data_IF_484935795241
#
_entry.id   IF_484935795241
#
_cell.length_a   1.000
_cell.length_b   1.000
_cell.length_c   1.000
_cell.angle_alpha   90.00
_cell.angle_beta   90.00
_cell.angle_gamma   90.00
#
_symmetry.space_group_name_H-M   'P 1'
#
loop_
_entity.id
_entity.type
_entity.pdbx_description
1 polymer ?
#
# COMPACT_ATOMS: atom_id res chain seq x y z
N UNK A 1 -13.20 9.15 6.02
CA UNK A 1 -12.32 8.97 5.65
C UNK A 1 -11.72 8.28 4.62
N UNK A 2 -10.96 8.24 3.61
CA UNK A 2 -10.35 6.96 2.82
C UNK A 2 -9.52 6.55 3.09
N UNK A 3 -8.72 5.68 2.75
CA UNK A 3 -7.25 4.94 3.40
C UNK A 3 -6.09 5.47 3.28
N UNK A 4 -6.30 6.51 2.26
CA UNK A 4 -5.15 7.17 1.77
C UNK A 4 -5.47 8.66 2.43
N UNK A 5 -6.19 8.77 3.67
CA UNK A 5 -6.22 10.41 3.90
C UNK A 5 -5.56 10.28 5.53
N UNK A 6 -5.52 9.01 5.86
CA UNK A 6 -3.88 9.00 6.87
C UNK A 6 -2.79 8.84 6.39
N UNK A 7 -1.51 9.28 7.34
CA UNK A 7 -0.46 9.34 7.23
C UNK A 7 0.11 8.33 6.88
N UNK A 8 1.30 8.06 6.36
CA UNK A 8 1.89 6.91 6.45
C UNK A 8 2.18 5.98 7.59
N UNK A 9 1.96 6.60 8.84
CA UNK A 9 2.32 6.37 10.19
C UNK A 9 1.44 6.12 10.97
N UNK A 10 0.09 6.75 10.73
CA UNK A 10 -1.34 5.97 10.95
C UNK A 10 -1.73 5.26 10.08
N UNK A 11 -1.67 4.88 8.94
CA UNK A 11 -1.91 3.62 7.87
C UNK A 11 -1.25 2.25 8.83
N UNK A 12 0.52 2.52 8.80
CA UNK A 12 1.08 1.39 9.24
C UNK A 12 0.49 1.18 10.73
N UNK A 13 0.04 2.22 11.63
CA UNK A 13 -0.62 1.64 13.54
C UNK A 13 -1.65 1.01 12.94
N UNK A 14 -2.88 1.06 12.12
CA UNK A 14 -4.05 0.21 12.09
C UNK A 14 -3.24 -0.93 11.37
N UNK A 15 -2.74 -0.76 10.31
CA UNK A 15 -2.14 -2.38 10.04
C UNK A 15 -1.48 -3.33 11.06
N UNK A 16 -0.27 -2.84 12.34
CA UNK A 16 -0.07 -3.23 12.55
C UNK A 16 -1.34 -3.69 14.32
N UNK A 17 -2.06 -3.46 14.04
CA UNK A 17 -3.12 -3.31 15.01
C UNK A 17 -4.37 -4.30 14.12
N UNK A 18 -4.24 -4.84 12.95
CA UNK A 18 -5.06 -5.37 12.18
C UNK A 18 -6.43 -5.02 12.18
N UNK A 19 -6.50 -3.86 12.14
CA UNK A 19 -7.42 -2.83 11.71
C UNK A 19 -7.99 -2.92 10.03
N UNK A 20 -6.69 -2.84 9.32
CA UNK A 20 -6.74 -2.58 8.26
C UNK A 20 -5.46 -3.81 7.65
N UNK A 21 -5.67 -4.52 6.24
CA UNK A 21 -4.98 -5.59 6.43
C UNK A 21 -3.99 -4.64 5.17
N UNK A 22 -2.89 -5.06 4.42
CA UNK A 22 -1.90 -4.75 3.31
C UNK A 22 -2.91 -4.90 2.69
N UNK A 23 -3.33 -6.19 1.89
CA UNK A 23 -4.24 -5.96 0.73
C UNK A 23 -5.17 -5.10 0.72
N UNK A 24 -5.66 -4.56 1.53
CA UNK A 24 -6.60 -3.61 1.43
C UNK A 24 -6.65 -2.40 1.50
N UNK A 25 -5.50 -1.78 2.03
CA UNK A 25 -4.18 -0.81 1.35
C UNK A 25 -4.18 -0.41 0.75
N UNK A 26 -3.35 -1.76 -0.15
CA UNK A 26 -3.44 -2.05 -1.77
C UNK A 26 -4.26 -1.55 -2.59
N UNK A 27 -5.38 -2.50 -2.46
CA UNK A 27 -6.52 -2.15 -3.03
C UNK A 27 -6.95 -0.64 -3.53
N UNK A 28 -7.16 -0.25 -2.11
CA UNK A 28 -7.71 1.41 -2.18
C UNK A 28 -7.02 2.24 -2.77
N UNK A 29 -5.16 2.55 -2.95
CA UNK A 29 -4.08 3.02 -3.31
C UNK A 29 -4.38 2.54 -4.85
N UNK A 30 -4.08 1.26 -5.53
CA UNK A 30 -4.14 0.63 -6.78
C UNK A 30 -6.10 1.68 -7.14
N UNK A 31 -6.94 1.58 -6.93
CA UNK A 31 -8.43 1.83 -7.02
C UNK A 31 -7.81 3.60 -7.24
N UNK A 32 -7.81 4.57 -6.06
CA UNK A 32 -7.20 5.74 -6.69
C UNK A 32 -6.57 5.89 -7.52
N UNK A 33 -5.21 5.53 -7.69
CA UNK A 33 -4.40 6.03 -8.49
C UNK A 33 -5.01 5.81 -10.32
N UNK A 34 -5.91 4.83 -10.37
CA UNK A 34 -6.83 4.14 -11.69
C UNK A 34 -7.55 5.61 -12.23
N UNK A 35 -8.13 5.85 -10.86
CA UNK A 35 -9.53 7.09 -10.55
C UNK A 35 -8.86 8.97 -11.10
N UNK A 36 -7.88 8.58 -10.88
CA UNK A 36 -6.95 9.93 -10.88
C UNK A 36 -5.98 9.64 -11.72
N UNK A 37 -5.32 9.04 -12.23
CA UNK A 37 -4.10 9.04 -13.29
C UNK A 37 -4.51 9.39 -14.71
N UNK A 38 -5.62 9.62 -15.00
CA UNK A 38 -5.91 10.43 -16.55
C UNK A 38 -6.74 11.97 -16.26
N UNK A 39 -6.26 12.25 -14.92
CA UNK A 39 -6.43 13.49 -14.82
C UNK A 39 -5.26 14.37 -14.60
N UNK A 40 -4.27 13.63 -13.80
CA UNK A 40 -2.62 13.77 -13.10
C UNK A 40 -2.03 13.51 -13.80
N UNK A 41 -2.02 12.13 -14.71
CA UNK A 41 -0.57 11.99 -15.10
C UNK A 41 0.42 11.35 -14.12
N UNK A 42 0.34 11.17 -12.85
CA UNK A 42 0.87 11.39 -12.08
C UNK A 42 2.25 9.87 -12.32
N UNK A 43 1.71 8.79 -12.16
CA UNK A 43 2.45 7.86 -12.54
C UNK A 43 3.37 7.71 -13.88
N UNK A 44 4.54 6.93 -13.89
CA UNK A 44 5.32 6.50 -15.15
C UNK A 44 5.40 5.37 -15.60
N UNK A 45 6.07 4.52 -14.29
CA UNK A 45 5.89 2.99 -14.44
C UNK A 45 4.91 3.01 -13.71
N UNK A 46 3.84 1.58 -13.48
CA UNK A 46 3.05 1.27 -12.66
C UNK A 46 3.61 -0.76 -12.74
N UNK A 47 3.68 -0.80 -11.49
CA UNK A 47 3.25 -2.13 -11.68
C UNK A 47 1.93 -2.80 -11.79
N UNK A 48 1.15 -4.25 -12.47
CA UNK A 48 0.69 -4.54 -12.34
C UNK A 48 0.38 -5.00 -11.23
N UNK A 49 -1.61 -5.09 -11.16
CA UNK A 49 -2.11 -5.70 -10.04
C UNK A 49 -2.09 -6.70 -8.79
N UNK A 50 -2.00 -7.39 -9.81
CA UNK A 50 -1.47 -9.04 -9.30
C UNK A 50 -0.10 -9.54 -8.31
N UNK A 51 0.93 -8.62 -9.07
CA UNK A 51 2.40 -8.39 -8.61
C UNK A 51 1.80 -7.60 -7.22
N UNK A 52 1.27 -6.42 -7.15
CA UNK A 52 1.25 -5.92 -5.87
C UNK A 52 0.65 -6.12 -4.76
N UNK A 53 -0.68 -6.47 -5.26
CA UNK A 53 -1.70 -7.90 -4.31
C UNK A 53 -1.04 -9.18 -3.65
N UNK A 54 0.18 -9.52 -4.75
CA UNK A 54 1.14 -10.74 -3.76
C UNK A 54 1.92 -10.46 -2.96
N UNK A 55 2.51 -9.11 -3.28
CA UNK A 55 3.39 -8.53 -2.13
C UNK A 55 2.80 -7.74 -1.15
N UNK A 56 1.56 -7.83 -1.17
CA UNK A 56 0.71 -7.20 0.23
C UNK A 56 0.38 -8.41 0.74
N UNK A 57 -0.27 -9.34 -0.12
CA UNK A 57 -0.56 -10.64 0.93
C UNK A 57 0.46 -11.09 1.80
N UNK A 58 1.93 -11.51 0.96
CA UNK A 58 3.24 -11.85 1.30
C UNK A 58 3.08 -10.76 3.23
N UNK A 59 3.12 -9.56 2.49
CA UNK A 59 3.27 -9.09 4.16
C UNK A 59 2.57 -9.34 5.14
N UNK A 60 1.09 -9.61 5.24
CA UNK A 60 -0.22 -9.85 5.18
C UNK A 60 0.52 -11.07 6.35
N UNK A 61 0.52 -11.91 5.41
CA UNK A 61 0.87 -13.03 6.08
C UNK A 61 2.14 -13.30 7.47
N UNK A 62 3.18 -12.58 6.92
CA UNK A 62 4.28 -12.23 8.28
C UNK A 62 3.45 -11.14 9.16
N UNK A 63 3.03 -10.32 9.00
CA UNK A 63 2.18 -9.92 10.19
C UNK A 63 1.06 -10.74 11.43
N UNK A 64 0.63 -11.48 10.30
CA UNK A 64 -0.36 -13.16 11.12
C UNK A 64 0.44 -13.56 11.79
N UNK A 65 1.46 -13.75 11.54
CA UNK A 65 2.58 -14.86 12.41
C UNK A 65 3.42 -13.93 13.90
N UNK A 66 3.15 -12.90 13.78
CA UNK A 66 3.86 -11.98 14.89
C UNK A 66 5.24 -11.97 14.96
N UNK A 67 5.52 -11.58 12.99
CA UNK A 67 6.75 -10.89 12.93
C UNK A 67 7.05 -9.95 13.05
N UNK A 68 7.97 -9.15 13.56
CA UNK A 68 8.18 -8.08 14.17
C UNK A 68 8.77 -6.99 12.87
N UNK A 69 7.73 -6.21 11.76
CA UNK A 69 8.31 -5.70 11.05
C UNK A 69 7.92 -4.21 10.99
N UNK A 70 8.85 -3.60 9.77
CA UNK A 70 8.85 -2.00 10.07
C UNK A 70 7.46 -1.25 10.42
N UNK A 71 7.55 -0.28 11.23
CA UNK A 71 6.27 0.88 11.25
C UNK A 71 5.75 1.06 9.83
N UNK A 72 6.43 0.97 8.58
CA UNK A 72 5.50 1.11 7.20
C UNK A 72 5.24 -0.39 6.44
N UNK A 73 5.19 -1.60 6.89
CA UNK A 73 5.06 -2.83 6.64
C UNK A 73 3.90 -2.59 6.33
N UNK A 74 3.45 -2.73 4.82
CA UNK A 74 2.05 -2.97 4.28
C UNK A 74 1.40 -1.58 3.82
N UNK A 75 2.41 -0.50 4.40
CA UNK A 75 1.90 0.80 3.77
C UNK A 75 2.38 0.94 1.78
N UNK A 76 1.34 1.50 1.33
CA UNK A 76 1.65 1.57 -0.18
C UNK A 76 2.50 2.92 -0.36
N UNK A 77 3.74 2.62 -1.14
CA UNK A 77 4.20 3.77 -1.61
C UNK A 77 4.39 3.72 -3.54
N UNK A 78 4.43 4.77 -3.85
CA UNK A 78 5.38 5.09 -5.23
C UNK A 78 6.62 5.81 -5.01
N UNK A 79 7.77 5.26 -6.04
CA UNK A 79 8.88 5.52 -6.34
C UNK A 79 8.87 6.62 -7.59
N UNK A 80 9.77 7.48 -7.04
CA UNK A 80 10.30 8.36 -8.86
C UNK A 80 10.70 7.66 -9.44
N UNK A 81 10.54 7.51 -10.97
CA UNK A 81 11.20 7.28 -11.68
C UNK A 81 12.60 7.18 -12.00
N UNK A 82 13.54 7.85 -11.21
CA UNK A 82 14.91 8.24 -11.33
C UNK A 82 15.48 7.47 -10.15
N UNK A 83 14.99 6.74 -9.42
CA UNK A 83 15.60 5.85 -8.43
C UNK A 83 15.30 4.38 -8.73
N UNK A 84 16.67 3.91 -8.28
CA UNK A 84 17.05 2.46 -8.72
C UNK A 84 17.33 1.73 -7.29
#
# INVERSE_FOLDING_TARGET
>A
MELWDYTALELGGLIQKGEVSPTQAAKAALARMGAEQGKNNAFVTTLDEETVLKQAAEVERRLAVGEALSPLAGVPMALKDNIC
#
